data_IF_768257730047
#
_entry.id   IF_768257730047
#
_cell.length_a   1.000
_cell.length_b   1.000
_cell.length_c   1.000
_cell.angle_alpha   90.00
_cell.angle_beta   90.00
_cell.angle_gamma   90.00
#
_symmetry.space_group_name_H-M   'P 1'
#
loop_
_entity.id
_entity.type
_entity.pdbx_description
1 polymer ?
#
# COMPACT_ATOMS: atom_id res chain seq x y z
N UNK A 1 -9.36 14.03 -13.51
CA UNK A 1 -8.48 14.16 -12.87
C UNK A 1 -9.62 14.02 -11.70
N UNK A 2 -10.85 14.23 -11.06
CA UNK A 2 -11.51 13.66 -9.62
C UNK A 2 -12.14 12.99 -9.73
N UNK A 3 -12.12 12.18 -10.94
CA UNK A 3 -12.66 10.94 -11.00
C UNK A 3 -11.52 10.05 -10.54
N UNK A 4 -10.37 10.27 -11.19
CA UNK A 4 -9.53 9.64 -10.75
C UNK A 4 -8.35 9.44 -9.89
N UNK A 5 -8.66 10.44 -8.37
CA UNK A 5 -9.06 10.55 -7.20
C UNK A 5 -9.85 10.06 -6.60
N UNK A 6 -11.10 10.25 -6.80
CA UNK A 6 -12.11 9.08 -6.10
C UNK A 6 -11.82 7.70 -6.38
N UNK A 7 -11.39 7.38 -7.81
CA UNK A 7 -11.03 5.77 -7.58
C UNK A 7 -9.95 5.42 -6.64
N UNK A 8 -8.73 6.23 -6.66
CA UNK A 8 -7.72 6.10 -5.87
C UNK A 8 -7.81 6.22 -4.56
N UNK A 9 -8.71 6.69 -3.73
CA UNK A 9 -9.14 7.11 -2.42
C UNK A 9 -10.45 5.55 -2.46
N UNK A 10 -10.98 5.27 -3.33
CA UNK A 10 -11.84 4.37 -2.71
C UNK A 10 -11.04 2.97 -2.87
N UNK A 11 -9.99 2.98 -3.34
CA UNK A 11 -8.83 1.74 -3.51
C UNK A 11 -8.30 1.50 -2.39
N UNK A 12 -7.97 2.98 -2.15
CA UNK A 12 -7.01 2.75 0.04
C UNK A 12 -8.06 2.23 0.56
N UNK A 13 -9.62 3.03 0.75
CA UNK A 13 -10.58 2.23 1.77
C UNK A 13 -10.79 1.14 1.82
N UNK A 14 -11.15 0.17 0.53
CA UNK A 14 -11.83 -0.23 0.50
C UNK A 14 -10.34 -1.63 0.38
N UNK A 15 -9.17 -1.27 -0.15
CA UNK A 15 -7.86 -2.31 0.58
C UNK A 15 -7.86 -2.20 1.94
N UNK A 16 -7.87 -1.17 2.68
CA UNK A 16 -7.78 -0.80 4.01
C UNK A 16 -8.65 -1.49 4.69
N UNK A 17 -9.44 -2.26 4.42
CA UNK A 17 -10.21 -3.33 5.13
C UNK A 17 -11.56 -2.30 5.68
N UNK A 18 -12.02 -1.55 5.39
CA UNK A 18 -12.95 -0.81 6.00
C UNK A 18 -14.34 -1.82 6.23
N UNK A 19 -14.42 -2.73 5.22
CA UNK A 19 -15.51 -3.70 5.30
C UNK A 19 -15.33 -5.12 6.73
N UNK A 20 -14.22 -4.71 6.99
CA UNK A 20 -14.04 -5.59 8.37
C UNK A 20 -14.09 -4.89 9.49
N UNK A 21 -13.60 -3.50 9.35
CA UNK A 21 -14.23 -2.46 10.51
C UNK A 21 -15.46 -2.34 10.46
N UNK A 22 -16.14 -2.19 9.54
CA UNK A 22 -17.70 -2.37 9.99
C UNK A 22 -17.75 -4.08 10.61
N UNK A 23 -17.91 -5.43 9.92
CA UNK A 23 -17.89 -6.45 10.55
C UNK A 23 -17.57 -7.06 11.76
N UNK A 24 -15.94 -6.10 11.91
CA UNK A 24 -15.36 -6.64 13.74
C UNK A 24 -15.20 -5.55 14.07
N UNK A 25 -15.92 -6.02 15.45
CA UNK A 25 -16.05 -5.14 16.71
C UNK A 25 -14.27 -4.70 17.26
N UNK A 26 -13.80 -3.81 17.93
CA UNK A 26 -12.29 -3.61 18.10
C UNK A 26 -12.54 -4.77 19.38
N UNK A 27 -11.02 -5.28 19.30
CA UNK A 27 -10.50 -6.33 20.09
C UNK A 27 -10.26 -5.05 21.54
N UNK A 28 -10.79 -5.47 22.51
CA UNK A 28 -10.49 -4.67 23.57
C UNK A 28 -9.13 -4.67 24.12
N UNK A 29 -7.83 -4.86 23.43
CA UNK A 29 -6.37 -5.00 23.54
C UNK A 29 -5.71 -4.72 21.98
N UNK A 30 -4.80 -3.68 22.15
CA UNK A 30 -4.36 -2.86 20.66
C UNK A 30 -3.26 -4.01 20.15
N UNK A 31 -3.50 -4.93 19.54
CA UNK A 31 -2.89 -5.49 18.74
C UNK A 31 -2.61 -5.09 16.94
N UNK A 32 -1.20 -4.56 16.77
CA UNK A 32 -1.04 -4.02 15.53
C UNK A 32 -1.75 -5.10 14.04
N UNK A 33 -0.78 -6.35 14.51
CA UNK A 33 -0.96 -7.73 13.32
C UNK A 33 -1.92 -8.52 14.26
N UNK A 34 -2.81 -9.69 13.09
CA UNK A 34 -3.23 -10.79 13.40
C UNK A 34 -2.28 -11.97 12.65
N UNK A 35 -1.36 -12.29 12.98
CA UNK A 35 -0.38 -13.26 12.80
C UNK A 35 -1.02 -14.43 12.87
N UNK A 36 -1.11 -15.64 11.64
CA UNK A 36 -1.83 -16.90 11.48
C UNK A 36 -2.48 -17.10 10.97
N UNK A 37 -3.46 -15.94 10.88
CA UNK A 37 -4.81 -15.94 10.23
C UNK A 37 -4.95 -15.21 8.90
N UNK A 38 -4.81 -15.76 7.83
CA UNK A 38 -5.04 -14.97 6.40
C UNK A 38 -6.48 -13.89 6.01
N UNK A 39 -7.76 -14.44 6.86
CA UNK A 39 -9.23 -14.03 6.61
C UNK A 39 -9.38 -13.22 7.67
N UNK A 40 -8.57 -12.91 8.60
CA UNK A 40 -8.12 -11.76 9.64
C UNK A 40 -7.69 -10.47 9.52
N UNK A 41 -8.09 -9.56 9.84
CA UNK A 41 -7.34 -8.27 9.46
C UNK A 41 -7.61 -7.16 10.70
N UNK A 42 -6.77 -6.84 11.65
CA UNK A 42 -6.98 -5.65 11.93
C UNK A 42 -6.56 -3.98 11.32
N UNK A 43 -7.20 -3.47 12.21
CA UNK A 43 -7.52 -2.04 11.24
C UNK A 43 -6.40 -1.93 10.80
N UNK A 44 -4.90 -1.39 11.71
CA UNK A 44 -3.79 -0.75 11.86
C UNK A 44 -2.90 -1.86 10.46
N UNK A 45 -3.23 -2.93 10.20
CA UNK A 45 -2.77 -3.81 9.09
C UNK A 45 -3.41 -4.03 8.07
N UNK A 46 -4.58 -3.36 7.60
CA UNK A 46 -5.39 -2.96 6.41
C UNK A 46 -5.07 -1.74 6.55
N UNK A 47 -5.00 -0.70 7.02
CA UNK A 47 -4.48 0.70 7.06
C UNK A 47 -2.91 0.90 6.63
N UNK A 48 -1.99 0.20 7.09
CA UNK A 48 -0.83 -0.08 6.65
C UNK A 48 -0.28 -0.35 5.22
N UNK A 49 -1.17 -1.67 4.74
CA UNK A 49 -0.76 -2.48 3.54
C UNK A 49 -1.63 -1.75 2.37
N UNK A 50 -2.55 -0.79 3.00
CA UNK A 50 -3.58 -0.11 1.71
C UNK A 50 -2.63 1.17 1.29
N UNK A 51 -2.12 1.72 2.20
CA UNK A 51 -1.36 2.77 1.91
C UNK A 51 -0.13 2.29 1.40
N UNK A 52 0.77 1.43 1.56
CA UNK A 52 1.61 1.00 0.87
C UNK A 52 1.52 1.19 -0.64
N UNK A 53 0.40 -0.04 -0.81
CA UNK A 53 0.10 -0.23 -2.29
C UNK A 53 -0.64 1.23 -2.75
N UNK A 54 -1.39 1.62 -2.55
CA UNK A 54 -1.65 2.94 -3.14
C UNK A 54 -0.25 3.57 -3.47
N UNK A 55 0.39 4.17 -2.16
CA UNK A 55 2.39 4.87 -2.40
C UNK A 55 2.79 4.09 -3.85
N UNK A 56 2.81 2.52 -3.66
CA UNK A 56 3.32 2.31 -4.94
C UNK A 56 3.29 2.55 -6.27
N UNK A 57 1.83 2.17 -6.67
CA UNK A 57 0.64 2.88 -7.58
C UNK A 57 0.42 4.21 -7.99
N UNK A 58 0.91 4.75 -6.95
CA UNK A 58 0.86 6.40 -7.26
C UNK A 58 2.72 7.05 -7.30
N UNK A 59 3.37 6.21 -7.38
CA UNK A 59 4.79 6.10 -7.78
C UNK A 59 4.42 5.75 -9.00
N UNK A 60 4.30 4.80 -9.47
CA UNK A 60 4.01 4.71 -11.26
C UNK A 60 3.67 5.70 -11.81
N UNK A 61 2.40 6.75 -11.43
CA UNK A 61 1.92 7.75 -11.97
C UNK A 61 2.70 8.60 -12.75
N UNK A 62 4.06 8.62 -11.00
CA UNK A 62 4.94 9.73 -11.45
C UNK A 62 5.65 9.72 -12.71
N UNK A 63 5.87 8.50 -13.03
CA UNK A 63 7.35 8.27 -13.88
C UNK A 63 6.04 8.28 -15.59
N UNK A 64 5.17 8.35 -15.51
CA UNK A 64 4.36 8.98 -16.90
C UNK A 64 4.21 10.11 -16.39
N UNK A 65 4.57 10.93 -16.05
CA UNK A 65 4.62 12.52 -16.00
C UNK A 65 5.91 13.09 -15.98
N UNK A 66 7.00 12.33 -15.63
CA UNK A 66 8.54 12.41 -15.86
C UNK A 66 8.61 12.03 -16.97
N UNK A 67 8.37 11.88 -18.36
CA UNK A 67 8.76 11.67 -19.76
C UNK A 67 7.75 13.06 -20.42
N UNK A 68 7.25 14.13 -19.69
CA UNK A 68 7.03 15.03 -19.84
C UNK A 68 7.97 15.91 -20.70
N UNK A 69 8.03 16.70 -21.79
CA UNK A 69 8.95 17.27 -22.51
C UNK A 69 9.51 18.65 -21.56
N UNK A 70 9.13 19.54 -20.71
CA UNK A 70 9.31 20.22 -20.14
C UNK A 70 10.02 20.49 -18.42
N UNK A 71 10.85 19.53 -17.83
CA UNK A 71 10.83 19.59 -16.65
C UNK A 71 12.69 19.51 -16.83
N UNK A 72 12.90 20.32 -15.90
CA UNK A 72 14.14 20.21 -15.80
C UNK A 72 14.83 19.16 -15.18
N UNK A 73 16.41 19.07 -15.86
CA UNK A 73 17.29 17.97 -15.70
C UNK A 73 17.24 17.78 -14.11
N UNK A 74 17.40 18.38 -13.42
CA UNK A 74 17.64 18.08 -11.84
C UNK A 74 16.75 17.76 -10.87
N UNK A 75 15.14 18.00 -11.53
CA UNK A 75 14.12 18.08 -10.84
C UNK A 75 13.64 16.79 -11.65
N UNK A 76 14.12 16.15 -12.41
CA UNK A 76 13.59 14.86 -13.24
C UNK A 76 14.50 13.76 -13.01
N UNK A 77 15.60 14.22 -12.43
CA UNK A 77 16.75 12.86 -11.51
C UNK A 77 16.27 12.89 -10.11
N UNK A 78 15.80 13.94 -9.56
CA UNK A 78 15.26 13.61 -8.07
C UNK A 78 13.73 12.91 -8.00
N UNK A 79 13.11 13.34 -8.55
CA UNK A 79 11.87 12.92 -9.34
C UNK A 79 11.74 10.98 -9.49
N UNK A 80 12.54 10.72 -10.18
CA UNK A 80 12.56 9.34 -10.51
C UNK A 80 13.98 8.99 -9.43
N UNK A 81 14.38 9.71 -8.43
CA UNK A 81 14.89 8.87 -7.55
C UNK A 81 13.63 8.47 -6.24
N UNK A 82 13.16 9.56 -6.23
CA UNK A 82 11.76 9.15 -5.06
C UNK A 82 11.11 8.36 -5.47
N UNK A 83 10.59 8.36 -6.86
CA UNK A 83 9.99 6.68 -7.16
C UNK A 83 10.08 5.32 -7.32
N UNK A 84 11.88 5.10 -7.46
CA UNK A 84 12.42 4.17 -7.38
C UNK A 84 12.33 4.11 -6.42
N UNK A 85 12.78 4.68 -4.80
CA UNK A 85 12.37 4.10 -3.68
C UNK A 85 10.98 3.87 -3.40
N UNK A 86 10.12 4.98 -3.56
CA UNK A 86 8.59 4.24 -3.34
C UNK A 86 8.02 3.06 -3.59
N UNK A 87 8.84 2.63 -5.18
CA UNK A 87 7.90 1.82 -5.26
C UNK A 87 8.51 -0.25 -4.73
N UNK A 88 9.89 0.51 -4.94
CA UNK A 88 11.15 -0.57 -3.99
C UNK A 88 10.07 -0.90 -1.95
N UNK A 89 9.91 0.39 -1.85
CA UNK A 89 9.79 0.12 -0.41
C UNK A 89 8.05 -0.88 -0.26
N UNK A 90 7.29 -0.55 -1.22
CA UNK A 90 5.79 -0.73 -1.59
C UNK A 90 6.07 -2.06 -1.43
N UNK A 91 7.25 -2.45 -2.82
CA UNK A 91 7.32 -4.54 -2.85
C UNK A 91 7.61 -4.75 -2.07
N UNK A 92 8.77 -4.34 -1.11
CA UNK A 92 9.24 -4.64 0.22
C UNK A 92 8.51 -5.04 0.93
N UNK A 93 7.79 -4.09 1.74
CA UNK A 93 6.70 -4.20 2.49
C UNK A 93 5.44 -5.34 2.35
N UNK A 94 5.15 -5.24 1.08
CA UNK A 94 4.19 -6.11 0.59
C UNK A 94 4.88 -7.49 1.04
N UNK A 95 5.82 -7.94 0.45
CA UNK A 95 6.69 -9.18 0.93
C UNK A 95 6.22 -9.73 2.12
N UNK A 96 7.47 -8.48 3.08
CA UNK A 96 7.23 -8.71 4.47
C UNK A 96 5.90 -9.38 4.95
N UNK A 97 4.90 -8.29 4.85
CA UNK A 97 3.14 -8.48 5.07
C UNK A 97 2.74 -9.92 4.97
N UNK A 98 3.10 -10.31 3.52
CA UNK A 98 2.51 -11.80 2.84
C UNK A 98 3.76 -12.64 3.75
N UNK A 99 4.77 -12.66 4.57
CA UNK A 99 5.35 -13.50 5.29
C UNK A 99 5.14 -13.38 6.39
N UNK A 100 4.43 -12.31 7.15
CA UNK A 100 3.87 -12.60 8.24
C UNK A 100 2.57 -12.85 8.84
N UNK A 101 1.55 -12.76 7.27
CA UNK A 101 0.19 -13.25 7.32
C UNK A 101 0.54 -15.11 7.63
N UNK A 102 1.89 -15.52 6.69
CA UNK A 102 1.67 -16.46 5.82
C UNK A 102 3.05 -17.51 6.70
N UNK A 103 3.06 -17.17 7.60
CA UNK A 103 4.67 -17.91 8.45
C UNK A 103 4.07 -19.72 8.36
N UNK A 104 4.58 -20.27 7.74
CA UNK A 104 4.38 -22.15 7.55
C UNK A 104 3.47 -21.91 6.14
N UNK A 105 2.68 -21.10 4.99
CA UNK A 105 1.55 -21.74 4.22
C UNK A 105 2.71 -21.96 3.07
N UNK A 106 3.77 -21.72 2.60
CA UNK A 106 4.53 -21.85 1.98
C UNK A 106 5.58 -22.39 1.83
N UNK A 107 6.07 -23.71 3.17
CA UNK A 107 6.98 -24.65 3.14
C UNK A 107 6.90 -25.87 2.83
N UNK A 108 5.95 -26.12 1.53
CA UNK A 108 5.74 -27.28 0.25
C UNK A 108 6.28 -26.85 -1.03
#
# INVERSE_FOLDING_TARGET
MTVYALVVVSYFLTTGGLIYDVIVEPASRPVAFLAYRVNGQYIMEGLASSFLLTMGGLGFIILEQLNAPNIPKLNRFLLLFIKFICVLLSIFMARVFMRRKLLGYLMG
#
